data_IF_568564734216
#
_entry.id   IF_568564734216
#
_cell.length_a   1.000
_cell.length_b   1.000
_cell.length_c   1.000
_cell.angle_alpha   90.00
_cell.angle_beta   90.00
_cell.angle_gamma   90.00
#
_symmetry.space_group_name_H-M   'P 1'
#
loop_
_entity.id
_entity.type
_entity.pdbx_description
1 polymer ?
#
# COMPACT_ATOMS: atom_id res chain seq x y z
N UNK A 1 -7.09 1.63 13.67
CA UNK A 1 -7.11 1.87 12.80
C UNK A 1 -6.28 2.88 11.84
N UNK A 2 -5.45 2.28 11.16
CA UNK A 2 -4.50 3.26 10.21
C UNK A 2 -5.10 4.62 9.74
N UNK A 3 -4.41 5.70 10.36
CA UNK A 3 -5.06 6.99 10.03
C UNK A 3 -4.95 7.44 8.64
N UNK A 4 -3.68 7.45 8.32
CA UNK A 4 -3.41 7.12 6.64
C UNK A 4 -3.51 5.88 5.69
N UNK A 5 -3.94 5.89 4.97
CA UNK A 5 -4.39 4.80 4.43
C UNK A 5 -4.00 4.14 2.80
N UNK A 6 -2.92 5.07 2.56
CA UNK A 6 -1.83 5.13 1.63
C UNK A 6 -0.54 5.40 1.36
N UNK A 7 0.72 5.42 0.98
CA UNK A 7 1.59 5.99 0.33
C UNK A 7 1.64 6.61 -1.33
N UNK A 8 2.43 7.63 -0.92
CA UNK A 8 2.65 7.50 -2.39
C UNK A 8 3.30 6.81 -3.88
N UNK A 9 4.04 5.99 -3.11
CA UNK A 9 3.94 4.83 -4.29
C UNK A 9 3.22 3.88 -4.88
N UNK A 10 1.78 4.28 -3.87
CA UNK A 10 0.88 3.35 -4.41
C UNK A 10 0.67 2.04 -3.96
N UNK A 11 1.36 1.94 -2.62
CA UNK A 11 0.65 0.61 -1.16
C UNK A 11 -0.15 1.39 -0.69
N UNK A 12 -1.65 0.53 -0.62
CA UNK A 12 -2.65 0.80 0.42
C UNK A 12 -1.99 0.32 2.06
N UNK A 13 -1.77 1.17 2.87
CA UNK A 13 -1.23 1.22 4.03
C UNK A 13 -2.27 0.18 4.81
N UNK A 14 -3.86 0.05 4.23
CA UNK A 14 -4.69 -0.21 5.11
C UNK A 14 -4.78 -1.54 5.37
N UNK A 15 -4.12 -2.22 4.11
CA UNK A 15 -3.86 -3.92 4.03
C UNK A 15 -2.19 -4.32 5.01
N UNK A 16 -1.52 -3.21 5.29
CA UNK A 16 -0.34 -3.33 6.34
C UNK A 16 -0.59 -3.90 7.60
N UNK A 17 -0.09 -4.93 7.88
CA UNK A 17 -0.37 -5.72 9.15
C UNK A 17 0.88 -5.07 10.50
N UNK A 18 1.47 -4.10 10.37
CA UNK A 18 2.44 -3.71 11.27
C UNK A 18 1.12 -3.04 12.20
N UNK A 19 1.57 -2.80 13.46
CA UNK A 19 0.77 -2.06 14.72
C UNK A 19 1.52 -0.88 15.61
N UNK A 20 2.60 -1.06 14.93
CA UNK A 20 3.72 0.21 15.26
C UNK A 20 3.46 1.48 14.06
N UNK A 21 2.87 1.66 13.24
CA UNK A 21 2.36 2.17 12.00
C UNK A 21 1.06 2.74 11.99
N UNK A 22 0.81 4.11 11.77
CA UNK A 22 -0.04 4.56 11.43
C UNK A 22 -0.83 4.93 9.83
N UNK A 23 0.36 4.69 8.93
CA UNK A 23 0.33 4.59 7.76
C UNK A 23 1.49 5.73 7.43
N UNK A 24 1.70 5.95 5.55
CA UNK A 24 2.78 6.37 5.54
C UNK A 24 2.90 7.94 5.55
N UNK A 25 1.29 8.50 5.46
CA UNK A 25 1.27 10.20 5.86
C UNK A 25 0.50 10.24 6.78
N UNK A 26 1.02 9.87 7.98
CA UNK A 26 0.90 9.86 9.46
C UNK A 26 1.85 10.67 10.14
N UNK A 27 1.70 11.03 11.66
CA UNK A 27 3.45 11.18 12.36
C UNK A 27 3.33 9.43 12.98
N UNK A 28 2.92 9.26 13.39
CA UNK A 28 3.28 7.92 13.29
C UNK A 28 3.76 6.86 12.70
N UNK A 29 5.06 6.64 12.19
CA UNK A 29 5.38 5.54 11.72
C UNK A 29 6.63 4.58 12.05
N UNK A 30 6.57 3.13 11.61
CA UNK A 30 7.50 2.47 11.88
C UNK A 30 9.08 3.03 11.19
N UNK A 31 9.60 1.98 11.59
CA UNK A 31 11.35 1.76 11.27
C UNK A 31 11.13 2.12 9.50
N UNK A 32 11.02 0.94 8.89
CA UNK A 32 10.87 1.13 7.50
C UNK A 32 10.08 2.24 6.90
N UNK A 33 9.04 2.72 7.21
CA UNK A 33 8.07 4.08 6.33
C UNK A 33 9.23 4.93 6.91
N UNK A 34 10.07 5.35 8.35
CA UNK A 34 10.93 6.57 8.54
C UNK A 34 11.92 6.62 7.33
N UNK A 35 12.45 5.32 6.81
CA UNK A 35 13.50 5.89 5.95
C UNK A 35 13.35 5.16 4.68
N UNK A 36 11.86 5.29 4.34
CA UNK A 36 11.47 5.08 3.01
C UNK A 36 11.52 6.16 2.04
N UNK A 37 12.56 5.79 1.23
CA UNK A 37 12.91 6.83 0.04
C UNK A 37 12.07 7.32 -0.65
N UNK A 38 11.28 6.77 -1.43
CA UNK A 38 9.52 7.44 -1.61
C UNK A 38 8.88 8.30 -1.08
N UNK A 39 8.83 7.81 -0.06
CA UNK A 39 8.41 8.52 1.02
C UNK A 39 8.66 10.36 1.15
N UNK A 40 9.82 10.51 1.19
CA UNK A 40 10.83 11.38 1.23
C UNK A 40 11.07 11.77 -0.38
N UNK A 41 11.52 11.67 -1.03
CA UNK A 41 11.24 11.48 -2.70
C UNK A 41 10.23 12.68 -3.07
N UNK A 42 8.93 11.82 -2.49
CA UNK A 42 7.42 12.11 -2.53
C UNK A 42 7.01 13.68 -1.90
N UNK A 43 7.98 13.79 -0.58
CA UNK A 43 7.69 15.13 -0.23
C UNK A 43 8.25 16.37 -0.71
N UNK A 44 10.13 15.83 -0.63
CA UNK A 44 10.81 16.93 -1.74
C UNK A 44 10.35 17.31 -2.79
N UNK A 45 9.73 16.63 -3.95
CA UNK A 45 9.01 17.10 -5.17
C UNK A 45 7.84 17.37 -4.97
N UNK A 46 6.80 17.46 -3.70
CA UNK A 46 5.73 18.35 -3.50
C UNK A 46 4.54 17.01 -4.34
N UNK A 47 4.86 16.06 -4.13
CA UNK A 47 4.11 14.73 -5.31
C UNK A 47 2.96 14.07 -4.05
N UNK A 48 1.64 14.39 -4.60
CA UNK A 48 0.93 13.04 -4.01
C UNK A 48 0.86 12.08 -4.08
N UNK A 49 1.23 11.61 -4.99
CA UNK A 49 1.52 10.41 -5.81
C UNK A 49 2.43 9.95 -6.84
N UNK A 50 3.52 8.97 -6.39
CA UNK A 50 4.36 8.54 -7.73
C UNK A 50 4.16 8.59 -9.22
N UNK A 51 2.83 8.27 -9.79
CA UNK A 51 1.98 8.20 -10.91
C UNK A 51 1.91 9.34 -11.14
N UNK A 52 2.30 10.88 -10.70
CA UNK A 52 2.82 12.19 -10.98
C UNK A 52 3.49 13.13 -11.53
N UNK A 53 4.59 12.18 -11.05
CA UNK A 53 6.50 12.64 -11.51
C UNK A 53 6.48 12.22 -13.14
N UNK A 54 7.01 13.45 -13.23
CA UNK A 54 7.42 13.17 -14.83
C UNK A 54 8.17 12.20 -15.20
N UNK A 55 8.90 11.87 -14.07
CA UNK A 55 10.10 10.38 -14.53
C UNK A 55 9.18 8.80 -14.39
N UNK A 56 7.57 9.11 -14.03
CA UNK A 56 7.19 7.58 -13.31
C UNK A 56 7.24 6.89 -14.60
N UNK A 57 7.10 5.23 -14.52
CA UNK A 57 8.04 5.26 -13.66
C UNK A 57 9.90 5.10 -13.08
N UNK A 58 10.71 5.62 -12.25
CA UNK A 58 11.69 5.68 -12.06
C UNK A 58 11.88 4.62 -11.94
N UNK A 59 13.46 4.36 -12.31
CA UNK A 59 13.94 3.02 -12.41
C UNK A 59 14.19 2.82 -10.94
N UNK A 60 14.53 2.95 -9.72
CA UNK A 60 14.15 2.66 -8.43
C UNK A 60 12.73 2.23 -7.97
N UNK A 61 11.46 3.08 -8.54
CA UNK A 61 10.20 2.52 -8.00
C UNK A 61 10.12 1.64 -8.86
N UNK A 62 10.35 1.12 -10.07
CA UNK A 62 10.03 -0.02 -11.41
C UNK A 62 10.91 -1.24 -10.53
N UNK A 63 12.25 -0.93 -9.96
CA UNK A 63 12.86 -2.16 -9.62
C UNK A 63 12.07 -2.74 -7.95
N UNK A 64 11.59 -1.86 -7.18
CA UNK A 64 10.56 -1.78 -5.97
C UNK A 64 9.66 -2.28 -6.28
N UNK A 65 8.62 -2.21 -7.55
CA UNK A 65 7.91 -2.56 -7.78
C UNK A 65 8.20 -4.38 -8.22
N UNK A 66 8.70 -4.50 -8.60
CA UNK A 66 9.50 -6.37 -9.47
C UNK A 66 10.10 -6.91 -8.07
N UNK A 67 10.10 -6.25 -6.86
CA UNK A 67 11.28 -7.21 -5.98
C UNK A 67 10.64 -8.78 -5.61
N UNK A 68 11.10 -9.46 -4.57
CA UNK A 68 10.30 -10.16 -4.25
C UNK A 68 9.41 -9.95 -3.49
N UNK A 69 8.88 -9.21 -3.07
CA UNK A 69 7.55 -9.17 -1.81
C UNK A 69 6.51 -8.48 -2.84
N UNK A 70 5.30 -9.76 -2.94
CA UNK A 70 4.43 -9.79 -3.65
C UNK A 70 3.22 -8.80 -3.09
N UNK A 71 3.50 -8.00 -2.19
CA UNK A 71 2.50 -6.71 -2.13
C UNK A 71 2.91 -5.40 -2.89
N UNK A 72 4.16 -5.52 -2.95
CA UNK A 72 4.59 -4.78 -3.78
C UNK A 72 4.05 -4.54 -5.52
N UNK A 73 4.00 -5.26 -6.10
CA UNK A 73 3.34 -5.83 -7.35
C UNK A 73 2.11 -5.08 -7.70
N UNK A 74 1.58 -5.10 -6.45
CA UNK A 74 0.09 -4.00 -6.65
C UNK A 74 0.28 -2.93 -6.90
N UNK A 75 1.78 -2.28 -6.52
CA UNK A 75 1.73 -0.38 -6.74
C UNK A 75 1.48 -0.36 -8.15
N UNK A 76 2.11 -0.84 -9.28
CA UNK A 76 1.89 -0.53 -10.65
C UNK A 76 0.57 -0.36 -11.06
N UNK A 77 -0.04 -1.33 -10.83
CA UNK A 77 -1.83 -1.39 -11.15
C UNK A 77 -2.47 -0.49 -10.60
N UNK A 78 -1.76 -0.01 -9.25
CA UNK A 78 -2.67 0.82 -7.90
C UNK A 78 -2.25 2.67 -8.59
N UNK A 79 -1.45 2.66 -8.93
CA UNK A 79 -0.48 3.90 -9.26
C UNK A 79 -1.24 4.53 -10.88
N UNK A 80 -1.32 3.12 -11.43
CA UNK A 80 -2.31 3.19 -12.71
C UNK A 80 -3.82 3.76 -12.44
N UNK A 81 -4.30 2.85 -11.70
CA UNK A 81 -5.80 3.44 -11.07
C UNK A 81 -5.81 4.51 -10.56
N UNK A 82 -4.86 5.11 -9.75
CA UNK A 82 -4.74 6.42 -8.86
C UNK A 82 -4.71 7.80 -10.32
N UNK A 83 -4.05 7.20 -11.17
CA UNK A 83 -3.88 8.47 -12.10
C UNK A 83 -5.40 8.58 -12.89
N UNK A 84 -5.43 7.29 -13.62
CA UNK A 84 -6.58 7.55 -14.41
C UNK A 84 -8.49 7.38 -13.41
N UNK A 85 -8.42 7.46 -12.70
CA UNK A 85 -9.85 7.64 -11.54
C UNK A 85 -9.62 8.26 -10.32
N UNK A 86 -8.24 8.72 -9.80
CA UNK A 86 -7.87 9.71 -8.59
C UNK A 86 -7.92 8.60 -7.50
N UNK A 87 -7.19 9.81 -6.30
CA UNK A 87 -7.13 8.49 -5.24
C UNK A 87 -8.14 7.84 -4.43
N UNK A 88 -9.09 9.00 -4.62
CA UNK A 88 -10.71 9.31 -3.42
C UNK A 88 -10.89 7.66 -3.91
N UNK A 89 -11.07 7.14 -4.89
CA UNK A 89 -11.81 5.95 -5.62
C UNK A 89 -11.26 4.65 -5.62
N UNK A 90 -9.82 4.60 -5.60
CA UNK A 90 -9.13 3.76 -5.34
C UNK A 90 -8.88 3.35 -4.03
N UNK A 91 -8.94 4.17 -3.23
CA UNK A 91 -9.07 3.83 -1.42
C UNK A 91 -10.37 3.13 -1.50
N UNK A 92 -11.31 3.59 -1.51
CA UNK A 92 -12.77 3.38 -2.06
C UNK A 92 -12.27 1.70 -2.55
N UNK A 93 -11.88 1.48 -3.53
CA UNK A 93 -11.71 0.16 -3.94
C UNK A 93 -10.95 -0.60 -3.16
N UNK A 94 -10.10 -0.46 -2.77
CA UNK A 94 -9.17 -0.92 -2.06
C UNK A 94 -9.49 -1.30 -0.75
N UNK A 95 -10.37 -0.71 -0.05
CA UNK A 95 -11.29 -0.64 1.07
C UNK A 95 -12.10 -2.45 1.34
N UNK A 96 -12.78 -2.13 0.22
CA UNK A 96 -13.55 -3.17 -0.07
C UNK A 96 -12.32 -4.61 -0.81
N UNK A 97 -11.39 -4.46 -1.49
CA UNK A 97 -10.41 -5.54 -1.38
C UNK A 97 -9.80 -6.67 -0.29
N UNK A 98 -9.22 -5.17 0.48
CA UNK A 98 -8.90 -5.64 1.79
C UNK A 98 -9.96 -5.92 3.22
N UNK A 99 -10.98 -6.74 2.06
CA UNK A 99 -11.93 -6.55 3.32
C UNK A 99 -12.52 -8.55 3.32
N UNK A 100 -12.58 -9.28 4.65
CA UNK A 100 -13.50 -10.07 4.52
C UNK A 100 -13.99 -10.59 3.80
N UNK A 101 -14.79 -11.06 2.85
CA UNK A 101 -16.13 -11.69 2.23
C UNK A 101 -16.74 -12.36 3.10
N UNK A 102 -16.42 -12.69 4.14
CA UNK A 102 -17.26 -13.46 4.97
C UNK A 102 -17.47 -12.32 6.29
N UNK A 103 -17.29 -11.80 6.80
CA UNK A 103 -17.12 -10.85 7.98
C UNK A 103 -17.14 -9.58 8.02
N UNK A 104 -16.61 -8.59 6.84
CA UNK A 104 -16.48 -7.24 6.45
C UNK A 104 -15.31 -7.15 7.19
N UNK A 105 -14.68 -7.62 8.05
CA UNK A 105 -13.71 -7.40 9.08
C UNK A 105 -11.97 -6.98 7.40
N UNK A 106 -11.99 -6.06 8.08
CA UNK A 106 -10.07 -5.71 7.31
C UNK A 106 -9.21 -6.68 7.29
N UNK A 107 -8.76 -6.73 6.10
CA UNK A 107 -7.41 -7.89 5.96
C UNK A 107 -6.68 -7.63 5.51
N UNK A 108 -5.66 -8.64 6.31
CA UNK A 108 -3.82 -7.73 5.45
C UNK A 108 -3.01 -8.61 4.82
N UNK A 109 -2.06 -8.30 4.07
CA UNK A 109 -1.56 -8.74 2.74
C UNK A 109 -1.66 -10.01 3.08
N UNK A 110 -0.74 -10.45 4.01
CA UNK A 110 0.03 -11.97 4.44
C UNK A 110 -0.86 -12.58 5.45
N UNK A 111 -2.18 -12.29 5.80
CA UNK A 111 -2.82 -13.22 6.34
C UNK A 111 -3.88 -14.16 5.93
N UNK A 112 -3.13 -14.89 6.23
CA UNK A 112 -3.78 -16.42 6.19
C UNK A 112 -5.53 -17.30 6.40
N UNK A 113 -5.96 -16.54 7.78
CA UNK A 113 -7.03 -16.94 8.62
C UNK A 113 -7.46 -15.46 9.10
N UNK A 114 -8.99 -15.33 8.49
CA UNK A 114 -9.68 -14.06 9.35
C UNK A 114 -10.04 -15.02 10.96
N UNK A 115 -10.26 -13.35 11.06
CA UNK A 115 -10.51 -13.45 12.81
C UNK A 115 -12.03 -14.29 13.03
N UNK A 116 -12.85 -14.43 11.89
CA UNK A 116 -13.85 -15.08 11.71
C UNK A 116 -13.87 -16.72 11.27
N UNK A 117 -12.91 -16.86 11.47
CA UNK A 117 -12.33 -18.46 10.90
C UNK A 117 -12.35 -18.97 9.20
N UNK A 118 -13.14 -17.65 8.41
CA UNK A 118 -12.51 -17.72 7.13
C UNK A 118 -11.23 -18.22 6.43
N UNK A 119 -10.90 -18.78 5.98
CA UNK A 119 -9.54 -18.85 5.30
C UNK A 119 -9.64 -17.97 4.30
N UNK A 120 -8.21 -16.69 4.23
CA UNK A 120 -7.86 -16.13 2.88
C UNK A 120 -6.86 -16.67 1.89
N UNK A 121 -7.01 -16.21 0.66
CA UNK A 121 -6.38 -16.43 -0.48
C UNK A 121 -4.70 -15.51 -0.58
N UNK A 122 -4.31 -15.55 0.71
CA UNK A 122 -2.97 -14.46 0.99
C UNK A 122 -1.59 -14.73 0.35
N UNK A 123 -0.67 -13.88 0.02
CA UNK A 123 0.41 -14.59 -0.47
C UNK A 123 1.65 -15.15 0.70
N UNK A 124 2.69 -15.97 0.01
CA UNK A 124 3.44 -16.08 0.97
C UNK A 124 4.27 -15.22 1.25
N UNK A 125 5.56 -14.64 2.06
CA UNK A 125 6.54 -14.06 2.34
C UNK A 125 7.35 -14.63 1.58
N UNK A 126 7.93 -14.03 0.79
CA UNK A 126 9.43 -14.30 0.23
C UNK A 126 10.51 -14.91 1.50
N UNK A 127 10.91 -16.10 0.59
CA UNK A 127 12.39 -16.50 1.89
C UNK A 127 13.63 -15.56 1.93
#
# INVERSE_FOLDING_TARGET
>A
MKSSNCGPCGLFCGACGATDCDGCRSDRIDAWVQHCRFRACAGERNLGFCCQCGDYPCRELHAFMTDAWPHHWTMRPNLEYIRDHGAEKWIEAQRLAWSCSGCGARIYWYQKKCRCGKQLEAWDLPE
#
